data_IF_826970477939
#
_entry.id   IF_826970477939
#
_cell.length_a   1.000
_cell.length_b   1.000
_cell.length_c   1.000
_cell.angle_alpha   90.00
_cell.angle_beta   90.00
_cell.angle_gamma   90.00
#
_symmetry.space_group_name_H-M   'P 1'
#
loop_
_entity.id
_entity.type
_entity.pdbx_description
1 polymer ?
#
# COMPACT_ATOMS: atom_id res chain seq x y z
N UNK A 1 11.17 10.03 -21.60
CA UNK A 1 10.98 8.47 -22.22
C UNK A 1 12.31 7.37 -21.33
N UNK A 2 12.98 8.16 -22.13
CA UNK A 2 14.49 7.06 -22.21
C UNK A 2 15.22 7.05 -20.30
N UNK A 3 15.20 8.10 -19.91
CA UNK A 3 15.43 8.53 -18.14
C UNK A 3 14.36 8.40 -17.19
N UNK A 4 13.38 8.19 -17.64
CA UNK A 4 12.33 7.45 -17.11
C UNK A 4 12.37 6.17 -17.07
N UNK A 5 12.20 5.51 -17.72
CA UNK A 5 12.17 3.97 -18.51
C UNK A 5 13.47 3.35 -17.68
N UNK A 6 14.81 4.17 -17.54
CA UNK A 6 16.04 3.79 -16.43
C UNK A 6 15.84 3.95 -15.29
N UNK A 7 15.19 4.70 -14.81
CA UNK A 7 14.92 5.12 -13.14
C UNK A 7 13.96 3.74 -13.10
N UNK A 8 13.03 3.20 -13.98
CA UNK A 8 11.75 2.09 -13.34
C UNK A 8 12.76 0.86 -13.50
N UNK A 9 13.68 0.58 -14.99
CA UNK A 9 14.77 -0.98 -14.57
C UNK A 9 15.83 -0.68 -13.58
N UNK A 10 16.19 0.71 -12.66
CA UNK A 10 17.04 0.53 -11.84
C UNK A 10 16.14 -0.15 -10.17
N UNK A 11 14.73 0.27 -10.06
CA UNK A 11 13.97 -0.33 -9.33
C UNK A 11 14.32 -1.67 -9.22
N UNK A 12 13.86 -2.38 -10.84
CA UNK A 12 13.56 -3.80 -11.10
C UNK A 12 15.23 -4.66 -10.82
N UNK A 13 15.99 -3.99 -10.82
CA UNK A 13 17.12 -4.64 -10.62
C UNK A 13 17.43 -4.13 -9.26
N UNK A 14 17.71 -3.67 -8.25
CA UNK A 14 17.19 -3.51 -7.10
C UNK A 14 16.17 -4.85 -6.11
N UNK A 15 15.73 -5.12 -6.99
CA UNK A 15 14.78 -6.29 -6.50
C UNK A 15 15.62 -7.87 -6.82
N UNK A 16 16.71 -7.75 -8.03
CA UNK A 16 17.38 -8.65 -8.28
C UNK A 16 18.53 -9.01 -7.69
N UNK A 17 18.79 -7.84 -7.04
CA UNK A 17 20.01 -8.08 -6.12
C UNK A 17 20.34 -8.27 -4.66
N UNK A 18 18.60 -7.68 -4.59
CA UNK A 18 18.20 -7.20 -3.14
C UNK A 18 17.45 -8.32 -2.75
N UNK A 19 16.39 -8.57 -3.64
CA UNK A 19 15.36 -9.67 -3.41
C UNK A 19 13.93 -8.68 -3.09
N UNK A 20 13.67 -7.38 -3.08
CA UNK A 20 13.02 -6.46 -2.95
C UNK A 20 13.26 -5.37 -3.70
N UNK A 21 11.76 -4.79 -3.64
CA UNK A 21 11.96 -3.41 -4.35
C UNK A 21 11.86 -2.27 -2.93
N UNK A 22 12.40 -1.32 -3.60
CA UNK A 22 12.12 -0.09 -2.30
C UNK A 22 11.30 0.34 -1.99
N UNK A 23 10.98 0.59 -1.09
CA UNK A 23 9.89 1.63 -0.71
C UNK A 23 10.52 3.21 -0.86
N UNK A 24 11.23 3.68 0.04
CA UNK A 24 11.79 4.47 -0.09
C UNK A 24 13.63 4.02 -0.04
N UNK A 25 14.72 5.07 -0.41
CA UNK A 25 15.95 4.62 -0.37
C UNK A 25 16.39 6.16 0.32
N UNK A 26 16.85 5.55 1.16
CA UNK A 26 17.84 6.01 2.49
C UNK A 26 18.94 5.49 2.71
N UNK A 27 20.19 6.99 2.48
CA UNK A 27 21.67 5.86 2.52
C UNK A 27 21.44 5.18 1.45
N UNK A 28 22.31 3.53 1.83
CA UNK A 28 22.33 2.57 1.20
C UNK A 28 21.28 1.34 1.20
N UNK A 29 20.53 1.73 1.87
CA UNK A 29 19.25 1.08 2.75
C UNK A 29 18.35 1.09 1.80
N UNK A 30 17.41 0.18 1.68
CA UNK A 30 15.86 0.03 1.12
C UNK A 30 15.15 -0.60 2.07
N UNK A 31 15.46 -0.19 3.38
CA UNK A 31 14.57 -0.67 4.65
C UNK A 31 13.00 0.05 4.78
N UNK A 32 12.16 -0.42 5.24
CA UNK A 32 10.53 -0.42 5.42
C UNK A 32 10.85 1.18 5.63
N UNK A 33 11.01 1.95 5.26
CA UNK A 33 11.05 3.59 5.80
C UNK A 33 9.71 4.32 5.89
N UNK A 34 8.66 3.77 4.88
CA UNK A 34 7.54 4.43 5.28
C UNK A 34 6.28 3.30 5.46
N UNK A 35 5.46 4.08 4.41
CA UNK A 35 3.83 2.84 4.75
C UNK A 35 3.69 2.21 3.66
N UNK A 36 3.68 2.22 2.44
CA UNK A 36 3.99 2.04 1.34
C UNK A 36 5.20 0.55 0.60
N UNK A 37 4.48 0.69 -0.51
CA UNK A 37 5.30 -0.75 -1.18
C UNK A 37 5.11 0.61 -3.04
N UNK A 38 5.98 2.06 -2.68
CA UNK A 38 5.26 2.36 -3.73
C UNK A 38 6.08 2.69 -5.15
N UNK A 39 6.95 1.72 -5.23
CA UNK A 39 7.72 1.33 -6.94
C UNK A 39 6.35 0.59 -7.09
N UNK A 40 5.71 -0.08 -6.40
CA UNK A 40 4.35 -1.02 -7.40
C UNK A 40 3.88 0.24 -8.35
N UNK A 41 3.33 1.15 -7.52
CA UNK A 41 3.20 2.50 -8.17
C UNK A 41 3.60 2.85 -9.21
N UNK A 42 4.84 3.18 -9.61
CA UNK A 42 5.72 3.58 -10.58
C UNK A 42 5.82 2.25 -11.48
N UNK A 43 5.86 1.36 -11.56
CA UNK A 43 5.88 0.32 -12.90
C UNK A 43 4.77 0.52 -13.33
N UNK A 44 3.26 0.27 -12.97
CA UNK A 44 2.06 0.30 -13.00
C UNK A 44 1.76 1.99 -13.93
N UNK A 45 2.84 2.68 -13.10
CA UNK A 45 2.67 4.08 -14.26
C UNK A 45 3.13 4.03 -15.45
N UNK A 46 4.39 3.13 -15.58
CA UNK A 46 5.27 3.18 -16.64
C UNK A 46 4.53 2.34 -17.78
N UNK A 47 4.17 1.28 -17.17
CA UNK A 47 2.86 0.12 -17.91
C UNK A 47 1.95 1.36 -18.70
N UNK A 48 0.97 1.99 -17.91
CA UNK A 48 -0.15 2.49 -18.46
C UNK A 48 0.40 3.72 -19.55
N UNK A 49 1.34 4.02 -19.00
CA UNK A 49 2.09 5.29 -20.18
C UNK A 49 3.03 4.61 -21.58
N UNK A 50 2.85 3.33 -21.23
CA UNK A 50 3.47 2.38 -22.97
C UNK A 50 5.30 2.73 -22.42
N UNK A 51 5.70 2.90 -21.91
CA UNK A 51 7.29 3.11 -21.45
C UNK A 51 7.95 1.87 -22.15
N UNK A 52 8.81 2.03 -22.95
CA UNK A 52 9.77 0.73 -23.71
C UNK A 52 11.13 0.60 -23.06
N UNK A 53 11.30 -0.87 -23.48
CA UNK A 53 12.64 -1.03 -22.66
C UNK A 53 12.82 -1.52 -20.99
N UNK A 54 11.36 -1.61 -20.66
CA UNK A 54 11.27 -2.30 -19.19
C UNK A 54 10.81 -3.50 -19.67
N UNK A 55 11.02 -4.40 -18.53
CA UNK A 55 10.99 -5.74 -18.17
C UNK A 55 9.94 -5.90 -17.18
N UNK A 56 8.79 -5.87 -17.71
CA UNK A 56 7.62 -5.53 -16.81
C UNK A 56 7.08 -7.07 -16.43
N UNK A 57 7.38 -8.09 -17.01
CA UNK A 57 7.24 -9.48 -16.07
C UNK A 57 8.05 -9.56 -14.89
N UNK A 58 9.40 -9.29 -15.14
CA UNK A 58 10.37 -9.09 -14.29
C UNK A 58 9.77 -8.46 -12.86
N UNK A 59 9.27 -6.68 -13.16
CA UNK A 59 8.77 -5.91 -12.52
C UNK A 59 7.58 -6.49 -11.94
N UNK A 60 6.56 -7.38 -12.47
CA UNK A 60 5.29 -7.95 -11.79
C UNK A 60 5.62 -9.07 -11.12
N UNK A 61 6.85 -10.17 -11.00
CA UNK A 61 7.43 -10.78 -10.25
C UNK A 61 7.71 -9.91 -9.12
N UNK A 62 8.93 -9.03 -8.93
CA UNK A 62 9.16 -8.08 -8.16
C UNK A 62 7.94 -7.11 -6.92
N UNK A 63 7.06 -7.46 -7.62
CA UNK A 63 5.72 -6.83 -7.22
C UNK A 63 4.70 -7.38 -6.45
N UNK A 64 4.85 -8.79 -6.93
CA UNK A 64 4.67 -9.78 -5.88
C UNK A 64 5.11 -10.44 -4.81
N UNK A 65 6.36 -10.66 -5.08
CA UNK A 65 7.45 -10.66 -3.90
C UNK A 65 7.50 -9.62 -3.09
N UNK A 66 7.02 -8.56 -2.96
CA UNK A 66 6.89 -7.37 -2.02
C UNK A 66 5.49 -7.84 -1.18
N UNK A 67 4.73 -8.23 -1.92
CA UNK A 67 2.94 -8.47 -1.54
C UNK A 67 2.77 -9.83 -0.92
N UNK A 68 3.37 -10.97 -1.45
CA UNK A 68 3.67 -11.93 -0.50
C UNK A 68 4.83 -12.53 0.13
N UNK A 69 5.64 -11.48 0.40
CA UNK A 69 6.79 -12.22 0.59
C UNK A 69 7.19 -11.64 2.00
N UNK A 70 7.19 -11.90 3.05
CA UNK A 70 7.33 -10.74 4.38
C UNK A 70 8.95 -11.07 4.61
N UNK A 71 10.11 -10.25 4.68
CA UNK A 71 11.32 -9.98 4.59
C UNK A 71 12.00 -10.59 5.73
N UNK A 72 11.32 -11.23 6.50
CA UNK A 72 11.77 -12.43 7.38
C UNK A 72 12.79 -11.75 8.65
N UNK A 73 12.23 -10.38 8.92
CA UNK A 73 12.90 -9.54 10.02
C UNK A 73 13.78 -8.54 9.91
N UNK A 74 14.63 -8.77 8.62
CA UNK A 74 15.92 -8.06 7.87
C UNK A 74 15.41 -6.79 7.58
N UNK A 75 15.67 -5.76 8.49
CA UNK A 75 15.41 -4.03 8.25
C UNK A 75 15.74 -3.24 7.14
N UNK A 76 16.78 -3.97 6.29
CA UNK A 76 17.25 -3.39 5.03
C UNK A 76 16.63 -3.81 4.03
N UNK A 77 16.00 -4.78 4.34
CA UNK A 77 15.12 -5.40 3.04
C UNK A 77 13.65 -4.63 2.88
N UNK A 78 12.98 -4.22 2.11
CA UNK A 78 11.59 -3.51 1.95
C UNK A 78 10.78 -5.17 1.96
N UNK A 79 9.30 -4.67 1.74
CA UNK A 79 8.04 -5.18 1.52
C UNK A 79 7.53 -5.03 2.65
N UNK A 80 6.00 -5.83 2.50
CA UNK A 80 4.80 -4.73 3.40
C UNK A 80 4.86 -5.74 4.66
N UNK A 81 4.99 -4.19 5.53
CA UNK A 81 4.99 -5.03 7.34
C UNK A 81 3.80 -5.25 7.58
N UNK A 82 3.59 -6.01 8.51
CA UNK A 82 2.18 -6.25 9.36
C UNK A 82 1.44 -7.31 7.54
N UNK A 83 2.36 -8.32 6.83
CA UNK A 83 1.71 -8.68 5.77
C UNK A 83 0.59 -9.95 5.66
N UNK A 84 1.39 -10.92 7.51
CA UNK A 84 0.26 -11.68 7.57
C UNK A 84 -1.49 -11.28 8.07
N UNK A 85 -1.34 -10.41 8.50
CA UNK A 85 -2.92 -9.63 9.18
C UNK A 85 -3.45 -9.35 7.08
N UNK A 86 -2.75 -8.57 6.84
CA UNK A 86 -3.30 -8.12 5.76
C UNK A 86 -3.28 -8.85 4.75
N UNK A 87 -3.14 -10.02 4.86
CA UNK A 87 -3.49 -11.14 3.69
C UNK A 87 -4.46 -12.44 4.37
N UNK A 88 -4.90 -12.07 5.52
CA UNK A 88 -5.75 -12.88 6.44
C UNK A 88 -7.12 -12.09 6.46
N UNK A 89 -6.59 -11.21 7.38
CA UNK A 89 -7.73 -9.73 7.66
C UNK A 89 -8.67 -9.26 6.34
N UNK A 90 -7.39 -8.89 5.82
CA UNK A 90 -7.48 -7.68 4.52
C UNK A 90 -7.50 -6.35 5.04
N UNK A 91 -6.47 -5.96 6.15
CA UNK A 91 -6.16 -5.14 6.44
C UNK A 91 -4.70 -4.97 7.66
N UNK A 92 -4.11 -4.78 7.78
CA UNK A 92 -3.63 -4.11 9.17
C UNK A 92 -3.95 -3.99 10.12
N UNK A 93 -3.40 -5.24 11.22
CA UNK A 93 -4.35 -4.64 12.37
C UNK A 93 -3.62 -3.70 13.42
N UNK A 94 -4.31 -3.39 14.22
CA UNK A 94 -3.26 -1.92 15.18
C UNK A 94 -2.42 -2.95 16.26
N UNK A 95 -2.07 -4.44 15.87
CA UNK A 95 -1.23 -4.70 16.62
C UNK A 95 0.44 -4.30 16.08
N UNK A 96 0.16 -3.49 14.53
CA UNK A 96 1.04 -2.76 13.93
C UNK A 96 1.42 -1.41 13.88
N UNK A 97 2.71 -0.96 13.96
CA UNK A 97 2.65 0.61 13.78
C UNK A 97 2.10 1.29 12.09
N UNK A 98 1.35 2.22 12.34
CA UNK A 98 1.46 2.59 10.69
C UNK A 98 0.29 1.88 10.06
N UNK A 99 -0.48 1.04 10.94
CA UNK A 99 -1.36 0.12 10.51
C UNK A 99 -2.53 0.71 9.41
N UNK A 100 -3.01 1.94 9.56
CA UNK A 100 -4.08 2.36 8.82
C UNK A 100 -3.46 3.08 7.25
N UNK A 101 -1.93 3.85 7.10
CA UNK A 101 -1.78 3.80 6.42
C UNK A 101 -1.14 3.03 5.01
N UNK A 102 0.06 1.79 5.99
CA UNK A 102 -0.40 0.79 5.08
C UNK A 102 -1.49 -0.28 4.58
N UNK A 103 -2.52 0.29 5.44
CA UNK A 103 -4.16 -0.73 4.92
C UNK A 103 -4.56 0.11 3.14
N UNK A 104 -3.66 1.79 3.42
CA UNK A 104 -4.72 2.34 2.44
C UNK A 104 -3.36 2.05 1.58
N UNK A 105 -1.94 2.00 1.59
CA UNK A 105 -1.15 2.55 0.51
C UNK A 105 -1.34 0.94 0.33
N UNK A 106 -1.39 -0.15 0.73
CA UNK A 106 -1.24 -1.21 0.19
C UNK A 106 -2.88 -1.63 -0.59
N UNK A 107 -3.15 -0.92 -0.62
CA UNK A 107 -4.64 -0.92 -1.38
C UNK A 107 -4.36 -0.67 -2.93
N UNK A 108 -3.91 0.89 -2.75
CA UNK A 108 -3.23 1.01 -4.37
C UNK A 108 -2.43 0.51 -4.90
N UNK A 109 -1.33 -0.38 -4.00
CA UNK A 109 0.07 -0.93 -4.41
C UNK A 109 -1.08 -2.61 -4.73
N UNK A 110 -2.08 -3.02 -4.28
CA UNK A 110 -2.66 -3.69 -5.07
C UNK A 110 -3.64 -4.18 -6.44
N UNK A 111 -3.94 -2.45 -6.62
CA UNK A 111 -4.30 -2.42 -7.47
C UNK A 111 -3.39 -1.84 -8.90
N UNK A 112 -2.08 -1.08 -8.48
CA UNK A 112 -1.13 -1.22 -9.31
C UNK A 112 -0.65 -2.74 -9.49
N UNK A 113 -0.65 -3.87 -9.20
CA UNK A 113 -0.47 -4.94 -9.60
C UNK A 113 -1.09 -5.88 -10.30
N UNK A 114 -2.54 -5.47 -10.15
CA UNK A 114 -3.65 -5.75 -10.62
C UNK A 114 -3.60 -5.32 -12.22
N UNK A 115 -3.54 -3.79 -12.30
CA UNK A 115 -2.97 -3.25 -13.68
C UNK A 115 -2.05 -4.22 -14.49
N UNK A 116 -0.68 -3.80 -13.81
CA UNK A 116 0.31 -4.39 -14.28
C UNK A 116 0.03 -6.30 -14.91
N UNK A 117 -1.10 -6.75 -14.18
CA UNK A 117 -0.85 -8.47 -14.54
C UNK A 117 -2.25 -8.38 -15.83
N UNK A 118 -2.95 -7.69 -15.46
CA UNK A 118 -3.78 -7.46 -16.62
C UNK A 118 -3.28 -7.33 -17.67
N UNK A 119 -2.63 -6.07 -17.64
CA UNK A 119 -1.67 -5.67 -19.70
C UNK A 119 -0.89 -6.74 -19.78
N UNK A 120 -0.50 -7.74 -18.89
CA UNK A 120 -0.13 -8.61 -19.28
C UNK A 120 -0.44 -10.09 -19.35
N UNK A 121 -1.60 -10.14 -19.41
CA UNK A 121 -2.43 -11.58 -19.63
C UNK A 121 -2.64 -12.01 -18.87
N UNK A 122 -2.07 -11.90 -17.37
CA UNK A 122 -2.70 -12.54 -16.27
C UNK A 122 -3.45 -12.49 -15.47
N UNK A 123 -4.51 -13.33 -15.87
CA UNK A 123 -5.92 -12.97 -15.26
C UNK A 123 -6.56 -13.38 -13.65
N UNK A 124 -5.56 -14.25 -13.60
CA UNK A 124 -5.87 -14.75 -12.30
C UNK A 124 -5.37 -13.94 -11.13
N UNK A 125 -4.23 -13.18 -11.29
CA UNK A 125 -3.56 -11.95 -10.47
C UNK A 125 -4.24 -11.17 -10.54
N UNK A 126 -4.45 -10.54 -12.12
CA UNK A 126 -5.05 -9.23 -11.79
C UNK A 126 -6.43 -9.22 -10.89
N UNK A 127 -7.34 -10.40 -10.89
CA UNK A 127 -8.63 -11.01 -10.61
C UNK A 127 -8.34 -10.74 -8.32
N UNK A 128 -7.08 -11.47 -8.20
CA UNK A 128 -7.30 -11.50 -6.76
C UNK A 128 -6.71 -9.53 -6.40
N UNK A 129 -5.65 -9.33 -7.32
CA UNK A 129 -5.29 -8.00 -6.95
C UNK A 129 -6.45 -6.44 -6.81
N UNK A 130 -7.15 -6.70 -8.12
CA UNK A 130 -8.72 -5.96 -7.84
C UNK A 130 -9.19 -6.25 -6.80
N UNK A 131 -9.54 -7.44 -6.39
CA UNK A 131 -10.12 -7.64 -5.35
C UNK A 131 -9.45 -6.96 -4.09
N UNK A 132 -8.57 -7.28 -3.76
CA UNK A 132 -7.59 -6.77 -2.79
C UNK A 132 -7.38 -5.24 -2.62
N UNK A 133 -7.60 -4.59 -3.64
CA UNK A 133 -7.61 -2.43 -3.69
C UNK A 133 -8.84 -2.75 -3.07
N UNK A 134 -9.91 -3.16 -2.92
CA UNK A 134 -10.85 -2.76 -2.10
C UNK A 134 -10.83 -2.72 -0.47
N UNK A 135 -9.29 -3.33 0.18
CA UNK A 135 -9.28 -3.67 1.68
C UNK A 135 -9.51 -2.38 2.33
N UNK A 136 -9.05 -0.86 1.73
CA UNK A 136 -9.38 -0.22 2.34
C UNK A 136 -10.56 0.35 3.03
N UNK A 137 -11.58 -0.80 2.62
CA UNK A 137 -13.13 -0.14 3.39
C UNK A 137 -12.94 -1.39 4.38
N UNK A 138 -11.84 -2.27 4.76
CA UNK A 138 -11.98 -2.45 5.95
C UNK A 138 -11.54 -2.29 7.08
N UNK A 139 -11.09 -0.82 6.95
CA UNK A 139 -10.76 -0.50 8.05
C UNK A 139 -11.67 1.28 8.29
N UNK A 140 -12.58 0.92 7.44
CA UNK A 140 -13.35 2.68 7.23
C UNK A 140 -14.75 2.06 8.39
N UNK A 141 -14.61 3.69 8.94
CA UNK A 141 -15.78 3.57 10.04
C UNK A 141 -16.72 4.43 9.98
N UNK A 142 -18.39 4.02 9.79
CA UNK A 142 -19.04 5.19 9.33
C UNK A 142 -19.46 6.15 10.47
N UNK A 143 -19.25 5.04 11.93
CA UNK A 143 -19.91 5.73 12.76
C UNK A 143 -18.74 6.95 13.22
N UNK A 144 -17.49 7.28 12.92
CA UNK A 144 -16.53 8.17 13.24
C UNK A 144 -16.91 9.39 12.57
N UNK A 145 -17.40 10.98 13.47
CA UNK A 145 -17.38 11.77 12.98
C UNK A 145 -16.87 13.26 13.53
N UNK A 146 -16.14 13.83 12.27
CA UNK A 146 -15.22 15.42 12.28
C UNK A 146 -16.03 16.21 11.83
N UNK A 147 -15.70 17.34 12.54
CA UNK A 147 -15.72 18.52 11.82
C UNK A 147 -17.47 19.08 10.61
N UNK A 148 -18.28 17.93 11.61
CA UNK A 148 -19.38 18.01 10.72
C UNK A 148 -19.71 16.76 9.60
N UNK A 149 -18.30 16.05 9.12
CA UNK A 149 -18.49 14.48 8.65
C UNK A 149 -18.51 13.41 9.26
N UNK A 150 -19.13 12.58 8.20
CA UNK A 150 -19.09 10.92 8.64
C UNK A 150 -18.44 10.28 8.42
N UNK A 151 -17.83 9.01 8.81
CA UNK A 151 -16.90 8.16 7.86
C UNK A 151 -15.30 8.59 7.77
N UNK A 152 -14.40 7.83 8.18
CA UNK A 152 -13.27 7.73 8.25
C UNK A 152 -12.38 6.66 8.56
N UNK A 153 -11.35 6.24 8.05
CA UNK A 153 -10.20 5.41 7.94
C UNK A 153 -10.39 5.22 9.54
N UNK A 154 -10.14 3.62 10.19
CA UNK A 154 -10.00 4.07 11.21
C UNK A 154 -9.50 2.46 12.03
N UNK A 155 -7.97 2.49 13.20
CA UNK A 155 -7.82 1.62 13.62
C UNK A 155 -8.71 0.05 14.12
N UNK A 156 -8.21 -0.62 13.58
CA UNK A 156 -9.12 -2.20 13.79
C UNK A 156 -7.87 -2.87 14.70
N UNK A 157 -8.36 -3.72 15.41
CA UNK A 157 -7.55 -4.95 15.81
C UNK A 157 -7.47 -5.99 15.34
N UNK A 158 -7.02 -7.20 15.92
CA UNK A 158 -7.22 -8.46 15.38
C UNK A 158 -8.28 -9.10 15.15
N UNK A 159 -9.38 -8.93 16.01
CA UNK A 159 -10.62 -9.31 16.38
C UNK A 159 -11.72 -8.94 15.86
N UNK A 160 -11.21 -7.67 14.98
CA UNK A 160 -12.72 -6.85 14.23
C UNK A 160 -12.71 -5.86 14.88
N UNK A 161 -12.46 -5.26 15.78
CA UNK A 161 -12.79 -4.16 17.02
C UNK A 161 -12.22 -2.72 16.43
N UNK A 162 -13.08 -1.68 16.61
CA UNK A 162 -12.29 -0.27 16.17
C UNK A 162 -11.75 0.12 17.65
N UNK A 163 -11.08 0.47 17.53
CA UNK A 163 -10.15 1.45 18.40
C UNK A 163 -11.41 2.77 19.06
N UNK A 164 -11.31 2.85 20.76
CA UNK A 164 -11.93 3.58 21.14
C UNK A 164 -11.66 5.41 20.31
N UNK A 165 -12.47 6.18 20.57
CA UNK A 165 -12.23 7.65 20.34
C UNK A 165 -11.46 8.07 21.44
N UNK A 166 -11.30 7.93 22.29
CA UNK A 166 -10.23 8.54 23.42
C UNK A 166 -8.76 8.24 23.44
N UNK A 167 -8.42 6.91 22.58
CA UNK A 167 -7.02 6.44 21.80
C UNK A 167 -6.74 7.02 20.30
N UNK A 168 -7.62 8.00 19.37
CA UNK A 168 -7.38 8.15 18.53
C UNK A 168 -7.99 9.13 18.00
N UNK A 169 -7.73 9.95 16.84
CA UNK A 169 -8.52 11.21 16.52
C UNK A 169 -8.31 11.30 15.11
N UNK A 170 -8.83 12.02 14.30
CA UNK A 170 -9.02 12.18 13.33
C UNK A 170 -8.32 13.12 12.65
N UNK A 171 -7.83 14.25 13.61
CA UNK A 171 -7.31 15.17 13.59
C UNK A 171 -5.98 15.27 14.27
N UNK A 172 -4.93 14.34 14.79
CA UNK A 172 -3.90 14.43 15.40
C UNK A 172 -3.28 13.07 14.74
N UNK A 173 -2.24 12.78 14.79
CA UNK A 173 -1.35 11.62 14.70
C UNK A 173 -0.38 11.93 13.47
N UNK A 174 0.62 10.71 12.95
CA UNK A 174 1.00 11.20 11.86
C UNK A 174 2.54 11.08 12.19
N UNK A 175 2.86 10.35 13.33
CA UNK A 175 4.54 9.88 14.18
C UNK A 175 4.50 8.86 13.62
N UNK A 176 5.66 7.96 13.61
CA UNK A 176 6.31 6.79 13.72
C UNK A 176 5.59 5.45 14.42
N UNK A 177 5.27 5.62 15.42
CA UNK A 177 4.76 4.42 16.16
C UNK A 177 3.47 4.59 16.42
N UNK A 178 2.34 5.63 15.03
CA UNK A 178 1.37 6.07 15.34
C UNK A 178 0.14 4.74 14.42
N UNK A 179 -1.21 4.87 14.52
CA UNK A 179 -1.61 4.17 13.41
C UNK A 179 -1.65 5.11 11.42
N UNK A 180 -1.32 6.27 11.74
CA UNK A 180 -0.98 7.11 10.62
C UNK A 180 0.23 7.26 10.83
N UNK A 181 1.26 7.43 9.65
CA UNK A 181 2.39 8.32 9.03
C UNK A 181 1.86 9.94 8.06
N UNK A 182 3.13 10.93 9.26
CA UNK A 182 2.98 11.85 7.56
C UNK A 182 1.44 12.25 7.53
N UNK A 183 0.43 11.74 8.07
CA UNK A 183 -1.13 12.34 8.11
C UNK A 183 -1.63 12.42 9.06
N UNK A 184 -3.00 12.71 8.74
CA UNK A 184 -4.26 12.68 9.78
C UNK A 184 -4.89 11.38 9.39
N UNK A 185 -5.98 11.08 9.95
CA UNK A 185 -6.84 9.92 9.83
C UNK A 185 -7.67 10.59 8.43
N UNK A 186 -8.59 12.11 8.75
CA UNK A 186 -9.28 12.56 8.01
C UNK A 186 -8.15 12.88 6.60
N UNK A 187 -7.34 13.29 6.58
CA UNK A 187 -6.40 13.04 5.30
C UNK A 187 -6.33 11.99 4.64
N UNK A 188 -6.23 10.90 5.14
CA UNK A 188 -5.97 9.58 4.67
C UNK A 188 -7.19 9.62 4.41
N UNK A 189 -8.19 9.57 4.56
CA UNK A 189 -9.77 9.18 4.25
C UNK A 189 -10.01 9.09 3.15
N UNK A 190 -9.19 10.12 2.47
CA UNK A 190 -9.14 10.79 1.10
C UNK A 190 -8.40 9.91 -0.33
N UNK A 191 -7.58 9.21 0.55
CA UNK A 191 -5.98 8.73 -0.20
C UNK A 191 -6.76 7.23 -0.45
N UNK A 192 -7.86 7.48 -1.53
CA UNK A 192 -8.23 6.25 -2.40
C UNK A 192 -8.05 6.52 -3.61
N UNK A 193 -7.59 7.06 -4.28
CA UNK A 193 -6.77 7.42 -5.95
C UNK A 193 -7.39 6.27 -7.03
N UNK A 194 -7.48 5.65 -6.79
CA UNK A 194 -7.45 4.00 -7.32
C UNK A 194 -9.31 3.49 -6.90
N UNK A 195 -9.63 3.78 -6.18
CA UNK A 195 -11.15 3.59 -6.01
C UNK A 195 -12.19 4.92 -5.43
N UNK A 196 -11.85 5.90 -5.95
CA UNK A 196 -12.85 7.43 -6.40
C UNK A 196 -14.36 6.81 -6.25
N UNK A 197 -14.91 6.54 -6.95
CA UNK A 197 -16.11 5.80 -6.78
C UNK A 197 -16.77 5.04 -5.45
N UNK A 198 -16.08 4.32 -4.94
CA UNK A 198 -16.49 3.35 -4.01
C UNK A 198 -16.50 4.75 -3.02
N UNK A 199 -15.23 5.66 -2.70
CA UNK A 199 -14.78 6.56 -1.58
C UNK A 199 -16.04 7.59 -1.95
N UNK A 200 -16.59 8.09 -2.94
CA UNK A 200 -17.86 9.24 -2.70
C UNK A 200 -19.23 8.29 -2.61
N UNK A 201 -19.20 7.21 -2.30
CA UNK A 201 -20.46 6.64 -1.75
C UNK A 201 -20.64 6.40 -0.76
N UNK A 202 -19.80 6.64 0.04
CA UNK A 202 -19.00 6.54 1.66
C UNK A 202 -19.24 7.80 2.32
N UNK A 203 -18.83 8.99 1.44
CA UNK A 203 -19.10 10.78 2.19
C UNK A 203 -20.39 10.88 2.00
#
# INVERSE_FOLDING_TARGET
PSVQSNMVRSLIDIYRNEGYMPDARSGNDNGRVQGGSNCDILIADAMVKNLQGIDYGAGLQAMLKNAEVAPGGDERKEGRGGLADYNSLGYVSSAYERCLTRTFEYSNCDFAIATVADRLGKQDIANKYYKNASNWQNTWNDKITSLGFSGFAWPRNEEGKYWDKEHFSTLKGGNWGEPTYETFSFELSFYVPHDMKSLIQKC
#
